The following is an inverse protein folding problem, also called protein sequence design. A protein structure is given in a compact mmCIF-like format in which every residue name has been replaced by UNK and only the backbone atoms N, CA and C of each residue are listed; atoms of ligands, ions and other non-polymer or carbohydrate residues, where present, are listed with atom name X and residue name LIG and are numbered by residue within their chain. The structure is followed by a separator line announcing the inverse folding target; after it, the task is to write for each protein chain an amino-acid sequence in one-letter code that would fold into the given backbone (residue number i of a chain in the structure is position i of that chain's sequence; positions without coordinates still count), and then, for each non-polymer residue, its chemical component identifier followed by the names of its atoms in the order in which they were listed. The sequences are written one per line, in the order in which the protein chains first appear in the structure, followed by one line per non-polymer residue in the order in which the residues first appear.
data_IF_897707023136
#
_entry.id   IF_897707023136
#
_cell.length_a   1.000
_cell.length_b   1.000
_cell.length_c   1.000
_cell.angle_alpha   90.00
_cell.angle_beta   90.00
_cell.angle_gamma   90.00
#
_symmetry.space_group_name_H-M   'P 1'
#
loop_
_entity.id
_entity.type
_entity.pdbx_description
1 polymer ?
#
# COMPACT_ATOMS: atom_id res chain seq x y z
N UNK A 1 30.57 16.68 1.55
CA UNK A 1 31.66 16.00 2.56
C UNK A 1 32.45 15.69 2.26
N UNK A 2 33.49 15.34 2.96
CA UNK A 2 34.74 14.74 2.63
C UNK A 2 34.78 13.55 3.37
N UNK A 3 35.06 12.39 2.54
CA UNK A 3 35.17 11.14 3.37
C UNK A 3 36.38 9.97 2.54
N UNK A 4 36.86 9.68 3.45
CA UNK A 4 38.30 8.89 3.10
C UNK A 4 38.15 7.47 3.23
N UNK A 5 37.39 6.73 1.95
CA UNK A 5 37.16 5.35 1.77
C UNK A 5 38.15 4.30 1.57
N UNK A 6 38.02 3.46 2.23
CA UNK A 6 38.81 2.19 2.11
C UNK A 6 38.92 0.91 1.93
N UNK A 7 39.61 -0.24 2.40
CA UNK A 7 39.03 -1.40 1.96
C UNK A 7 39.65 -2.21 3.49
N UNK A 8 39.06 -2.49 4.60
CA UNK A 8 39.74 -3.01 5.96
C UNK A 8 39.98 -4.77 5.73
N UNK A 9 41.39 -4.10 6.09
CA UNK A 9 42.73 -5.55 5.11
C UNK A 9 41.90 -7.08 6.53
N UNK A 10 41.17 -6.50 7.65
CA UNK A 10 40.92 -7.74 8.23
C UNK A 10 39.39 -8.55 7.88
N UNK A 11 38.98 -7.66 7.92
CA UNK A 11 37.06 -7.89 7.30
C UNK A 11 37.24 -8.02 5.78
N UNK A 12 37.81 -7.48 4.87
CA UNK A 12 37.86 -7.16 3.42
C UNK A 12 36.31 -6.67 3.03
N UNK A 13 35.95 -5.25 4.03
CA UNK A 13 34.45 -4.41 3.87
C UNK A 13 34.65 -3.22 3.49
N UNK A 14 34.43 -2.57 2.65
CA UNK A 14 34.13 -1.33 2.63
C UNK A 14 34.34 -0.56 3.80
N UNK A 15 34.83 0.59 3.85
CA UNK A 15 34.87 1.32 5.10
C UNK A 15 34.74 2.98 4.42
N UNK A 16 34.13 4.08 5.37
CA UNK A 16 34.09 5.25 5.12
C UNK A 16 34.98 5.96 6.77
N UNK A 17 35.45 6.63 6.16
CA UNK A 17 36.01 7.58 7.71
C UNK A 17 35.79 8.71 7.36
N UNK A 18 35.55 9.46 8.26
CA UNK A 18 35.20 11.47 8.07
C UNK A 18 36.45 12.33 8.28
N UNK A 19 37.71 11.39 9.05
CA UNK A 19 38.65 12.60 9.02
C UNK A 19 39.72 11.36 8.36
N UNK A 20 40.89 11.27 7.82
CA UNK A 20 42.12 10.60 7.48
C UNK A 20 42.80 10.24 8.22
N UNK A 21 43.01 10.44 9.96
CA UNK A 21 43.39 9.98 10.84
C UNK A 21 42.89 8.94 11.64
N UNK A 22 41.67 8.72 10.85
CA UNK A 22 41.43 7.26 11.71
C UNK A 22 41.31 6.31 10.95
N UNK A 23 42.25 6.73 9.77
CA UNK A 23 42.87 5.26 8.84
C UNK A 23 44.25 4.72 9.50
N UNK A 24 44.05 4.03 9.24
CA UNK A 24 45.42 2.65 9.85
C UNK A 24 46.27 3.01 9.14
N UNK A 25 47.83 3.59 9.30
CA UNK A 25 48.64 4.10 8.54
C UNK A 25 49.12 3.04 7.50
N UNK A 26 49.07 1.67 7.72
CA UNK A 26 49.19 0.58 6.10
C UNK A 26 48.15 0.55 5.50
N UNK A 27 46.78 1.30 5.14
CA UNK A 27 45.85 1.05 4.59
C UNK A 27 45.86 2.40 3.79
N UNK A 28 45.36 2.58 2.34
CA UNK A 28 45.41 3.19 1.21
C UNK A 28 44.12 3.45 1.40
N UNK A 29 44.18 4.80 1.54
CA UNK A 29 42.42 5.46 1.17
C UNK A 29 42.30 6.20 0.29
N UNK A 30 41.11 6.50 -0.33
CA UNK A 30 41.09 7.34 -0.94
C UNK A 30 39.72 7.73 -0.89
N UNK A 31 39.94 10.06 -0.97
CA UNK A 31 39.46 10.98 -1.05
C UNK A 31 38.19 10.96 -1.91
N UNK A 32 37.34 11.26 -1.60
CA UNK A 32 35.77 11.44 -2.02
C UNK A 32 35.14 12.76 -1.42
N UNK A 33 34.82 13.44 -2.50
CA UNK A 33 33.54 14.65 -1.66
C UNK A 33 32.41 14.01 -2.52
N UNK A 34 31.62 13.96 -1.15
CA UNK A 34 30.05 12.86 -0.89
C UNK A 34 29.21 13.71 -0.72
N UNK A 35 27.79 13.68 -1.13
CA UNK A 35 26.45 14.13 -0.62
C UNK A 35 25.80 13.19 0.98
N UNK A 36 26.78 12.26 0.92
CA UNK A 36 26.42 10.74 2.02
C UNK A 36 27.93 9.79 1.73
N UNK A 37 28.39 9.17 2.59
CA UNK A 37 28.99 7.94 2.94
C UNK A 37 28.93 6.53 1.83
N UNK A 38 27.11 6.97 1.88
CA UNK A 38 26.53 5.79 1.31
C UNK A 38 26.58 5.84 -0.28
N UNK A 39 27.48 7.35 -0.67
CA UNK A 39 26.98 7.55 -2.12
C UNK A 39 28.55 6.14 -2.41
N UNK A 40 29.45 6.36 -1.91
CA UNK A 40 30.79 5.50 -2.09
C UNK A 40 30.34 3.95 -1.84
N UNK A 41 31.05 3.01 -2.92
CA UNK A 41 30.78 1.55 -3.48
C UNK A 41 32.12 1.25 -3.85
N UNK A 42 31.68 -0.37 -3.30
CA UNK A 42 33.25 -1.38 -4.06
C UNK A 42 32.70 -2.13 -5.35
N UNK A 43 33.03 -2.06 -6.54
CA UNK A 43 32.98 -2.63 -7.27
C UNK A 43 34.14 -3.28 -8.23
N UNK A 44 34.34 -4.16 -8.50
CA UNK A 44 35.06 -5.38 -9.14
C UNK A 44 36.64 -4.92 -8.56
N UNK A 45 36.37 -4.71 -7.26
CA UNK A 45 38.08 -4.13 -6.28
C UNK A 45 38.22 -2.87 -6.32
N UNK A 46 37.66 -1.75 -7.05
CA UNK A 46 37.73 -0.46 -7.35
C UNK A 46 36.71 0.25 -6.53
N UNK A 47 37.05 0.85 -5.62
CA UNK A 47 36.84 2.20 -4.09
C UNK A 47 35.81 3.38 -5.69
N UNK A 48 34.62 3.20 -5.74
CA UNK A 48 34.13 4.30 -6.71
C UNK A 48 32.78 4.95 -6.29
N UNK A 49 32.40 5.85 -6.49
CA UNK A 49 31.21 6.58 -6.30
C UNK A 49 29.83 5.79 -7.72
N UNK A 50 28.87 5.85 -6.68
CA UNK A 50 27.73 5.57 -7.57
C UNK A 50 27.42 6.73 -8.55
N UNK A 51 27.15 6.32 -9.65
CA UNK A 51 26.26 6.87 -10.80
C UNK A 51 24.98 7.59 -10.29
N UNK A 52 24.46 8.51 -11.23
CA UNK A 52 22.70 8.69 -10.77
C UNK A 52 22.02 7.57 -10.90
N UNK A 53 22.29 6.89 -11.86
CA UNK A 53 21.29 5.77 -12.18
C UNK A 53 21.18 4.83 -11.22
N UNK A 54 22.42 4.76 -10.14
CA UNK A 54 22.79 3.47 -9.27
C UNK A 54 21.70 4.39 -7.93
N UNK A 55 21.69 5.84 -7.55
CA UNK A 55 21.62 6.38 -6.87
C UNK A 55 19.93 6.18 -6.93
N UNK A 56 19.28 6.65 -8.65
CA UNK A 56 17.95 6.79 -8.42
C UNK A 56 17.31 5.21 -8.26
N UNK A 57 18.02 4.24 -8.87
CA UNK A 57 17.41 2.86 -8.63
C UNK A 57 17.58 2.41 -7.17
N UNK A 58 18.44 2.67 -6.11
CA UNK A 58 17.99 2.32 -4.80
C UNK A 58 17.44 3.24 -4.12
N UNK A 59 17.13 4.81 -4.48
CA UNK A 59 16.09 5.66 -3.74
C UNK A 59 14.87 4.68 -4.07
N UNK A 60 14.19 4.62 -5.60
CA UNK A 60 13.40 4.00 -6.10
C UNK A 60 12.61 2.56 -5.00
N UNK A 61 13.79 1.88 -5.24
CA UNK A 61 13.22 0.57 -4.15
C UNK A 61 13.17 0.91 -3.20
N UNK A 62 13.97 1.75 -2.56
CA UNK A 62 13.39 2.78 -0.52
C UNK A 62 11.92 2.72 -0.84
N UNK A 63 11.80 3.65 -1.50
CA UNK A 63 10.23 4.59 -1.74
C UNK A 63 9.56 3.07 -2.08
N UNK A 64 9.70 2.18 -2.95
CA UNK A 64 8.67 1.23 -3.22
C UNK A 64 8.50 0.50 -1.67
N UNK A 65 9.27 -0.14 -1.24
CA UNK A 65 9.24 -0.65 0.21
C UNK A 65 8.05 0.06 1.29
N UNK A 66 8.69 1.67 1.39
CA UNK A 66 8.20 2.51 2.17
C UNK A 66 6.64 2.42 2.11
N UNK A 67 6.38 2.34 0.47
CA UNK A 67 4.65 2.18 -0.33
C UNK A 67 4.02 1.25 -0.11
N UNK A 68 4.64 0.31 0.06
CA UNK A 68 4.12 -1.10 0.54
C UNK A 68 3.43 -1.19 1.94
N UNK A 69 4.49 -0.77 2.72
CA UNK A 69 4.59 -0.25 4.46
C UNK A 69 2.85 0.18 4.43
N UNK A 70 2.78 1.15 4.12
CA UNK A 70 2.50 2.67 4.33
C UNK A 70 1.15 2.32 3.60
N UNK A 71 0.67 1.28 2.33
CA UNK A 71 -0.21 0.69 2.04
C UNK A 71 -1.38 -0.09 2.97
N UNK A 72 -0.17 -1.05 3.43
CA UNK A 72 -0.59 -1.93 4.67
C UNK A 72 -1.07 -1.83 5.62
N UNK A 73 -0.09 -0.47 6.54
CA UNK A 73 -0.44 0.02 7.43
C UNK A 73 -2.26 0.90 7.50
N UNK A 74 -2.58 1.48 6.25
CA UNK A 74 -3.19 2.24 6.00
C UNK A 74 -4.86 1.40 5.86
N UNK A 75 -4.55 0.27 5.29
CA UNK A 75 -5.80 -0.53 4.95
C UNK A 75 -6.09 -1.17 6.86
N UNK A 76 -4.64 -1.90 7.00
CA UNK A 76 -4.89 -2.04 8.34
C UNK A 76 -5.95 -1.09 9.94
N UNK A 77 -5.33 -0.03 9.53
CA UNK A 77 -5.83 1.12 10.35
C UNK A 77 -7.61 1.04 10.24
N UNK A 78 -8.09 1.25 9.12
CA UNK A 78 -9.51 1.31 9.11
C UNK A 78 -10.07 -0.36 8.73
N UNK A 79 -9.93 -1.23 8.15
CA UNK A 79 -10.27 -2.73 7.97
C UNK A 79 -9.28 -3.65 7.94
N UNK A 80 -9.27 -4.10 9.29
CA UNK A 80 -8.39 -4.84 9.28
C UNK A 80 -8.49 -6.62 9.15
N UNK A 81 -7.21 -7.46 9.30
CA UNK A 81 -7.76 -8.74 8.93
C UNK A 81 -8.92 -9.42 9.71
N UNK A 82 -9.18 -9.50 11.16
CA UNK A 82 -10.12 -9.95 11.98
C UNK A 82 -11.43 -9.27 11.26
N UNK A 83 -11.75 -8.16 10.89
CA UNK A 83 -12.79 -7.76 10.43
C UNK A 83 -12.85 -7.92 9.10
N UNK A 84 -12.18 -8.10 8.40
CA UNK A 84 -12.25 -8.73 6.67
C UNK A 84 -12.69 -10.18 7.16
N UNK A 85 -12.25 -11.36 7.78
CA UNK A 85 -12.70 -12.61 8.24
C UNK A 85 -14.20 -12.64 8.85
N UNK A 86 -14.63 -11.57 9.39
CA UNK A 86 -15.96 -11.67 9.91
C UNK A 86 -16.83 -11.17 8.75
N UNK A 87 -16.60 -10.14 8.11
CA UNK A 87 -16.96 -9.54 6.85
C UNK A 87 -17.29 -10.90 5.60
N UNK A 88 -16.35 -11.59 5.77
CA UNK A 88 -16.43 -12.73 4.90
C UNK A 88 -17.31 -13.63 5.00
N UNK A 89 -17.63 -13.83 6.35
CA UNK A 89 -18.65 -15.01 7.12
C UNK A 89 -19.83 -14.02 7.47
N UNK A 90 -20.16 -12.92 7.17
CA UNK A 90 -21.63 -12.22 7.25
C UNK A 90 -22.23 -12.08 5.57
N UNK A 91 -21.04 -12.37 4.56
CA UNK A 91 -21.62 -12.53 3.81
C UNK A 91 -22.21 -13.54 3.04
N UNK A 92 -21.18 -14.87 3.60
CA UNK A 92 -22.00 -16.29 3.08
C UNK A 92 -22.95 -16.69 3.83
N UNK A 93 -23.04 -15.98 5.37
CA UNK A 93 -24.14 -16.23 5.75
C UNK A 93 -25.44 -15.26 5.42
N UNK A 94 -25.48 -13.62 4.70
CA UNK A 94 -26.42 -13.35 4.20
C UNK A 94 -26.67 -13.67 2.95
N UNK A 95 -25.74 -14.54 2.19
CA UNK A 95 -25.97 -14.73 0.66
C UNK A 95 -26.74 -15.93 0.91
N UNK A 96 -26.47 -17.06 1.91
CA UNK A 96 -26.91 -17.94 2.26
C UNK A 96 -28.58 -17.92 2.48
N UNK A 97 -29.03 -17.09 3.77
CA UNK A 97 -30.08 -16.95 4.00
C UNK A 97 -30.92 -16.73 2.74
N UNK A 98 -30.52 -15.10 2.21
CA UNK A 98 -31.19 -14.54 1.04
C UNK A 98 -31.83 -15.81 0.12
N UNK A 99 -30.38 -16.89 -0.36
CA UNK A 99 -31.00 -17.82 -1.35
C UNK A 99 -32.12 -18.57 -0.74
N UNK A 100 -31.88 -19.23 0.11
CA UNK A 100 -33.09 -19.45 1.14
C UNK A 100 -34.33 -19.17 0.81
N UNK A 101 -34.60 -18.12 0.86
CA UNK A 101 -35.96 -17.26 0.98
C UNK A 101 -35.62 -17.00 -0.72
N UNK A 102 -35.09 -17.79 -1.63
CA UNK A 102 -35.75 -17.78 -2.94
C UNK A 102 -35.12 -16.55 -3.63
N UNK A 103 -34.10 -15.31 -3.33
CA UNK A 103 -33.82 -14.85 -3.95
C UNK A 103 -32.61 -15.02 -4.17
N UNK A 104 -32.56 -14.15 -5.63
CA UNK A 104 -31.29 -14.38 -6.46
C UNK A 104 -30.14 -13.33 -6.57
N UNK A 105 -29.24 -14.20 -5.40
CA UNK A 105 -27.93 -13.59 -4.96
C UNK A 105 -27.29 -13.24 -5.80
N UNK A 106 -26.96 -13.42 -7.15
CA UNK A 106 -26.42 -12.87 -7.94
C UNK A 106 -27.22 -11.40 -8.65
N UNK A 107 -28.03 -10.99 -9.11
CA UNK A 107 -29.01 -10.34 -8.80
C UNK A 107 -28.42 -8.78 -8.01
N UNK A 108 -28.35 -9.18 -6.60
CA UNK A 108 -28.36 -9.01 -5.18
C UNK A 108 -26.86 -7.86 -5.02
N UNK A 109 -25.70 -8.84 -5.89
CA UNK A 109 -24.36 -8.66 -6.10
C UNK A 109 -24.23 -7.47 -7.13
N UNK A 110 -25.09 -7.69 -8.03
CA UNK A 110 -25.33 -7.09 -8.99
C UNK A 110 -25.75 -5.49 -9.12
N UNK A 111 -26.43 -5.65 -8.21
CA UNK A 111 -27.24 -3.90 -7.39
C UNK A 111 -26.42 -3.34 -6.11
N UNK A 112 -26.15 -4.51 -5.53
CA UNK A 112 -24.92 -3.08 -4.53
C UNK A 112 -23.53 -3.00 -5.29
N UNK A 113 -23.28 -3.46 -5.86
CA UNK A 113 -22.05 -3.10 -6.90
C UNK A 113 -22.55 -2.22 -7.58
N UNK A 114 -23.47 -2.01 -8.56
CA UNK A 114 -23.91 -0.67 -9.38
C UNK A 114 -23.83 0.29 -8.29
N UNK A 115 -24.74 0.35 -6.63
CA UNK A 115 -25.02 1.28 -5.85
C UNK A 115 -23.63 1.95 -5.48
N UNK A 116 -23.04 1.15 -5.26
CA UNK A 116 -20.93 1.80 -4.95
C UNK A 116 -20.33 2.38 -5.84
N UNK A 117 -20.44 2.02 -7.02
CA UNK A 117 -19.91 2.21 -8.34
C UNK A 117 -20.46 3.95 -8.20
N UNK A 118 -21.97 4.27 -8.43
CA UNK A 118 -22.73 5.17 -8.26
C UNK A 118 -22.29 6.07 -7.33
N UNK A 119 -21.27 6.01 -6.33
CA UNK A 119 -21.15 6.64 -5.23
C UNK A 119 -22.69 6.69 -4.39
N UNK A 120 -23.58 6.17 -4.69
CA UNK A 120 -24.42 5.65 -3.33
C UNK A 120 -23.98 6.18 -1.73
N UNK A 121 -24.90 6.71 -0.59
CA UNK A 121 -24.47 6.62 0.43
C UNK A 121 -24.58 5.23 0.74
N UNK A 122 -24.68 4.80 1.85
CA UNK A 122 -24.99 4.02 2.73
C UNK A 122 -26.71 3.68 2.77
N UNK A 123 -27.13 4.96 3.68
CA UNK A 123 -28.56 4.65 3.41
C UNK A 123 -29.02 4.74 2.36
N UNK A 124 -28.96 5.55 1.55
CA UNK A 124 -29.69 5.36 0.57
C UNK A 124 -29.30 4.05 -0.44
N UNK A 125 -28.71 3.28 -0.63
CA UNK A 125 -28.23 2.66 -1.08
C UNK A 125 -29.12 1.17 -0.44
N UNK A 126 -29.22 1.49 1.09
CA UNK A 126 -29.90 0.09 1.82
C UNK A 126 -31.46 0.56 1.53
N UNK A 127 -31.97 1.75 1.52
CA UNK A 127 -33.28 1.46 1.25
C UNK A 127 -33.75 1.45 -0.48
N UNK A 128 -32.46 1.34 -1.37
CA UNK A 128 -32.88 1.05 -2.55
C UNK A 128 -32.88 -0.67 -3.02
N UNK A 129 -32.36 -1.52 -1.75
CA UNK A 129 -32.00 -2.75 -2.07
C UNK A 129 -33.68 -3.14 -1.43
N UNK A 130 -34.15 -2.68 -0.25
CA UNK A 130 -34.76 -2.75 0.54
C UNK A 130 -36.48 -3.17 -0.46
N UNK A 131 -36.54 -1.79 -0.89
CA UNK A 131 -37.91 -1.55 -1.57
C UNK A 131 -37.62 -2.41 -3.05
N UNK A 132 -36.73 -2.97 -3.66
CA UNK A 132 -36.31 -3.73 -5.30
C UNK A 132 -36.78 -5.13 -4.91
N UNK A 133 -36.73 -5.55 -3.55
CA UNK A 133 -36.46 -6.69 -3.37
C UNK A 133 -37.70 -6.90 -2.01
N UNK A 134 -38.54 -5.84 -2.11
CA UNK A 134 -39.78 -5.60 -1.00
C UNK A 134 -39.93 -5.91 0.25
N UNK A 135 -38.63 -5.68 0.77
CA UNK A 135 -38.33 -6.27 2.37
C UNK A 135 -38.68 -5.56 3.14
N UNK A 136 -39.36 -4.55 3.14
CA UNK A 136 -39.60 -3.30 3.78
C UNK A 136 -40.09 -4.00 5.44
N UNK A 137 -40.95 -5.00 5.34
CA UNK A 137 -41.16 -5.88 6.26
C UNK A 137 -40.84 -7.10 6.74
N UNK A 138 -39.84 -7.26 5.97
CA UNK A 138 -38.92 -8.30 6.91
C UNK A 138 -37.68 -7.99 7.25
N UNK A 139 -37.62 -7.49 8.51
CA UNK A 139 -36.35 -7.40 9.71
C UNK A 139 -35.01 -8.04 9.08
N UNK A 140 -35.17 -9.26 8.92
CA UNK A 140 -34.15 -10.37 8.59
C UNK A 140 -33.59 -10.01 7.38
N UNK A 141 -34.54 -10.03 6.18
CA UNK A 141 -33.80 -9.73 5.14
C UNK A 141 -33.28 -8.25 4.89
N UNK A 142 -33.92 -7.27 5.18
CA UNK A 142 -32.98 -5.71 5.48
C UNK A 142 -31.86 -5.66 6.38
N UNK A 143 -31.49 -6.67 7.23
CA UNK A 143 -30.55 -6.47 7.98
C UNK A 143 -29.07 -7.69 6.98
N UNK A 144 -29.72 -8.23 6.59
CA UNK A 144 -28.64 -9.19 5.76
C UNK A 144 -28.69 -8.53 4.41
N UNK A 145 -29.09 -7.65 3.63
CA UNK A 145 -28.85 -6.59 2.85
C UNK A 145 -28.11 -5.24 3.67
N UNK A 146 -27.83 -4.93 4.70
CA UNK A 146 -27.33 -4.20 5.47
C UNK A 146 -25.63 -4.91 5.77
N UNK A 147 -25.69 -5.73 5.71
CA UNK A 147 -24.40 -6.76 6.28
C UNK A 147 -23.35 -6.61 4.97
N UNK A 148 -24.76 -7.41 3.84
CA UNK A 148 -23.78 -7.26 2.43
C UNK A 148 -23.67 -5.86 1.89
N UNK A 149 -24.20 -4.70 2.17
CA UNK A 149 -23.11 -3.41 1.70
C UNK A 149 -22.21 -2.65 2.88
N UNK A 150 -22.33 -3.61 4.04
CA UNK A 150 -21.15 -3.19 4.59
C UNK A 150 -19.87 -3.01 4.21
N UNK A 151 -19.90 -4.85 4.10
CA UNK A 151 -18.74 -5.91 3.42
C UNK A 151 -18.65 -5.40 1.90
N UNK A 152 -19.34 -4.67 1.28
CA UNK A 152 -19.33 -4.12 -0.17
C UNK A 152 -18.22 -2.57 -0.34
N UNK A 153 -18.96 -1.86 0.43
CA UNK A 153 -18.00 -0.71 0.88
C UNK A 153 -17.33 -0.70 1.57
N UNK A 154 -16.58 -1.28 2.51
CA UNK A 154 -15.59 -1.53 2.86
C UNK A 154 -14.41 -2.65 1.56
N UNK A 155 -14.83 -3.31 1.27
CA UNK A 155 -13.61 -3.97 -0.08
C UNK A 155 -13.90 -3.12 -1.36
N UNK A 156 -14.74 -2.08 -1.81
CA UNK A 156 -14.83 -0.92 -2.22
C UNK A 156 -13.29 0.07 -1.84
N UNK A 157 -13.19 0.53 -0.41
CA UNK A 157 -12.38 1.20 -0.06
C UNK A 157 -11.17 0.58 -0.34
N UNK A 158 -11.01 -0.96 -0.05
CA UNK A 158 -9.30 -1.06 -0.22
C UNK A 158 -9.11 -1.38 -1.71
N UNK A 159 -9.77 -1.66 -2.47
CA UNK A 159 -10.16 -1.53 -4.12
C UNK A 159 -9.20 -0.15 -4.57
N UNK A 160 -10.04 0.96 -3.93
CA UNK A 160 -9.49 2.47 -4.47
C UNK A 160 -8.41 2.66 -3.76
N UNK A 161 -7.60 2.24 -2.30
CA UNK A 161 -6.94 2.48 -1.76
C UNK A 161 -5.70 1.87 -2.80
N UNK A 162 -5.87 0.42 -3.07
CA UNK A 162 -5.19 -0.19 -3.86
C UNK A 162 -5.04 0.61 -5.31
N UNK A 163 -5.77 1.54 -5.82
CA UNK A 163 -5.40 1.81 -7.21
C UNK A 163 -4.72 2.95 -7.09
N UNK A 164 -4.99 4.07 -5.75
CA UNK A 164 -3.54 4.66 -5.66
C UNK A 164 -2.59 3.88 -5.42
N UNK A 165 -2.30 3.20 -4.75
CA UNK A 165 -0.85 2.28 -4.60
C UNK A 165 -0.27 1.88 -6.08
N UNK A 166 -1.10 1.50 -7.35
CA UNK A 166 -0.67 1.21 -8.46
C UNK A 166 -0.12 2.63 -9.24
N UNK A 167 -0.85 3.43 -9.02
CA UNK A 167 -0.72 4.83 -9.31
C UNK A 167 0.93 5.53 -9.11
N UNK A 168 0.90 5.28 -7.53
CA UNK A 168 2.03 5.74 -6.83
C UNK A 168 3.46 5.07 -7.57
N UNK A 169 3.04 3.70 -8.01
CA UNK A 169 3.89 2.75 -8.12
C UNK A 169 4.59 3.04 -9.72
N UNK A 170 3.62 3.43 -10.46
CA UNK A 170 4.09 3.51 -11.18
C UNK A 170 4.68 4.94 -11.81
N UNK A 171 4.24 5.82 -10.97
CA UNK A 171 4.82 7.21 -10.78
C UNK A 171 6.36 7.25 -10.44
N UNK A 172 6.94 5.99 -9.47
CA UNK A 172 8.32 5.74 -8.74
C UNK A 172 9.04 5.23 -10.24
N UNK A 173 8.15 3.69 -10.71
CA UNK A 173 9.03 3.52 -11.66
C UNK A 173 9.16 4.13 -12.71
N UNK A 174 8.63 4.95 -13.07
CA UNK A 174 8.68 5.96 -13.95
C UNK A 174 9.51 7.23 -14.21
N UNK A 175 9.98 7.65 -12.64
CA UNK A 175 10.46 8.41 -12.80
C UNK A 175 12.01 8.48 -12.87
N UNK A 176 12.72 9.71 -13.44
CA UNK A 176 14.05 10.05 -14.48
C UNK A 176 14.90 10.24 -13.77
N UNK A 177 14.67 11.13 -12.30
CA UNK A 177 15.74 11.37 -11.77
C UNK A 177 15.27 11.70 -9.95
N UNK A 178 15.54 12.53 -9.11
CA UNK A 178 15.67 12.64 -7.70
C UNK A 178 15.49 13.44 -7.72
N UNK A 179 14.77 14.35 -6.61
CA UNK A 179 13.72 13.44 -5.81
C UNK A 179 12.63 12.73 -6.45
N UNK A 180 12.16 11.43 -5.55
CA UNK A 180 10.66 11.15 -5.63
C UNK A 180 10.10 11.57 -5.36
N UNK A 181 8.74 11.69 -5.87
CA UNK A 181 7.38 12.31 -5.32
C UNK A 181 7.35 12.04 -4.00
N UNK A 182 6.34 12.24 -3.18
CA UNK A 182 5.77 11.99 -1.97
C UNK A 182 4.40 11.74 -2.36
N UNK A 183 4.35 10.64 -1.22
CA UNK A 183 2.65 9.81 -2.01
C UNK A 183 2.17 9.78 -0.29
N UNK A 184 0.65 10.07 -0.11
CA UNK A 184 -0.46 10.10 0.87
C UNK A 184 -1.76 9.51 0.15
N UNK A 185 -1.96 8.22 0.82
CA UNK A 185 -3.46 8.03 0.62
C UNK A 185 -4.54 8.93 1.06
N UNK A 186 -5.29 9.50 0.17
CA UNK A 186 -6.69 10.24 -0.06
C UNK A 186 -7.91 9.44 0.14
N UNK A 187 -8.14 7.98 -0.28
CA UNK A 187 -9.17 7.10 -0.37
C UNK A 187 -9.86 7.53 1.34
N UNK A 188 -11.26 8.07 1.40
CA UNK A 188 -11.75 8.07 2.84
C UNK A 188 -12.22 6.66 3.39
N UNK A 189 -12.24 6.17 4.46
CA UNK A 189 -13.18 4.86 5.25
C UNK A 189 -14.21 5.51 4.87
N UNK A 190 -15.20 4.94 4.46
CA UNK A 190 -16.76 4.90 4.06
C UNK A 190 -17.65 4.87 5.70
N UNK A 191 -18.53 5.76 5.30
CA UNK A 191 -19.37 6.75 6.50
C UNK A 191 -20.29 5.13 6.68
N UNK A 192 -19.98 4.35 7.56
CA UNK A 192 -21.21 3.35 8.46
C UNK A 192 -21.81 2.68 9.06
N UNK A 193 -22.99 2.97 9.19
CA UNK A 193 -23.74 2.82 10.80
C UNK A 193 -22.92 1.62 11.26
#
# INVERSE_FOLDING_TARGET
MKVWAYINPQTNTLCCALFPEAISSNVNAVEFDVSSPDDVILDNNTIRLKTDAEKLSEAKQKVINDLSQKITSYIFKYYPDVKQMSDDTDKENGESYLAYLGLDTMSIRKDIASLILSNSDFQTALNTLNQKYNSNNDNMVSYWFSQLLKVAYRKFFVFKVKQEYSTYLQQIQQATSLPLPSFDFKTPFPSLP
#
